data_IF_662639079124
#
_entry.id   IF_662639079124
#
_cell.length_a   1.000
_cell.length_b   1.000
_cell.length_c   1.000
_cell.angle_alpha   90.00
_cell.angle_beta   90.00
_cell.angle_gamma   90.00
#
_symmetry.space_group_name_H-M   'P 1'
#
loop_
_entity.id
_entity.type
_entity.pdbx_description
1 polymer ?
#
# COMPACT_ATOMS: atom_id res chain seq x y z
N UNK A 1 -9.83 34.30 0.91
CA UNK A 1 -9.11 33.33 -0.18
C UNK A 1 -8.24 34.47 -0.89
N UNK A 2 -7.62 35.45 -0.12
CA UNK A 2 -6.84 36.59 -1.11
C UNK A 2 -5.67 36.84 -0.69
N UNK A 3 -4.55 35.52 -1.21
CA UNK A 3 -3.39 35.97 -1.32
C UNK A 3 -2.37 34.93 -1.85
N UNK A 4 -2.93 33.88 -3.18
CA UNK A 4 -1.78 33.43 -3.58
C UNK A 4 -1.18 34.32 -5.02
N UNK A 5 -0.24 34.75 -5.02
CA UNK A 5 0.20 36.25 -5.83
C UNK A 5 1.22 35.25 -6.94
N UNK A 6 0.97 35.12 -8.21
CA UNK A 6 1.74 34.18 -9.27
C UNK A 6 2.50 35.11 -9.38
N UNK A 7 3.53 35.20 -9.30
CA UNK A 7 4.75 35.81 -9.93
C UNK A 7 5.70 34.57 -10.79
N UNK A 8 6.27 35.28 -11.99
CA UNK A 8 7.10 34.22 -12.72
C UNK A 8 8.49 34.91 -12.38
N UNK A 9 8.87 34.24 -11.76
CA UNK A 9 10.70 34.36 -11.50
C UNK A 9 11.61 33.51 -12.28
N UNK A 10 12.44 34.51 -12.69
CA UNK A 10 13.50 33.50 -13.62
C UNK A 10 14.98 33.70 -12.76
N UNK A 11 15.44 32.27 -12.06
CA UNK A 11 16.40 31.72 -11.12
C UNK A 11 17.56 31.54 -12.49
N UNK A 12 18.63 31.94 -12.06
CA UNK A 12 20.59 31.09 -12.51
C UNK A 12 20.41 29.98 -11.45
N UNK A 13 20.02 28.34 -11.51
CA UNK A 13 20.69 27.64 -10.78
C UNK A 13 22.27 27.27 -11.27
N UNK A 14 23.37 27.31 -10.73
CA UNK A 14 24.30 26.75 -10.87
C UNK A 14 24.32 25.42 -10.66
N UNK A 15 24.70 24.25 -11.41
CA UNK A 15 25.00 22.78 -11.04
C UNK A 15 25.94 22.88 -10.34
N UNK A 16 26.21 21.97 -9.76
CA UNK A 16 27.44 21.10 -9.62
C UNK A 16 27.46 20.49 -9.81
N UNK A 17 28.55 19.93 -10.57
CA UNK A 17 28.72 18.30 -11.26
C UNK A 17 29.30 17.08 -10.40
N UNK A 18 28.29 16.27 -9.49
CA UNK A 18 28.64 15.15 -9.83
C UNK A 18 28.67 13.95 -10.32
N UNK A 19 29.47 13.28 -10.79
CA UNK A 19 29.90 11.97 -11.12
C UNK A 19 28.86 10.98 -11.23
N UNK A 20 28.53 10.12 -12.44
CA UNK A 20 27.70 9.37 -12.45
C UNK A 20 26.21 8.74 -12.04
N UNK A 21 25.09 8.86 -13.09
CA UNK A 21 24.11 8.55 -13.02
C UNK A 21 23.29 9.79 -12.90
N UNK A 22 22.10 9.75 -13.98
CA UNK A 22 20.61 11.08 -13.40
C UNK A 22 20.62 10.91 -12.39
N UNK A 23 20.09 11.47 -11.53
CA UNK A 23 19.50 11.87 -10.63
C UNK A 23 18.96 12.81 -10.71
N UNK A 24 17.26 12.83 -10.55
CA UNK A 24 16.35 14.14 -10.33
C UNK A 24 16.30 13.93 -8.90
N UNK A 25 16.95 15.16 -8.29
CA UNK A 25 16.67 15.47 -6.59
C UNK A 25 15.91 16.40 -6.83
N UNK A 26 15.16 15.97 -5.68
CA UNK A 26 13.95 17.12 -5.33
C UNK A 26 14.73 17.85 -4.02
N UNK A 27 14.93 18.94 -4.41
CA UNK A 27 15.40 20.21 -2.80
C UNK A 27 14.35 21.11 -2.88
N UNK A 28 14.95 20.68 -1.26
CA UNK A 28 14.14 21.53 -0.53
C UNK A 28 15.05 22.77 0.68
N UNK A 29 14.18 24.01 -0.02
CA UNK A 29 15.28 24.87 1.03
C UNK A 29 14.15 26.30 0.94
N UNK A 30 14.98 26.49 2.12
CA UNK A 30 14.62 27.69 3.22
C UNK A 30 14.77 28.85 2.87
N UNK A 31 14.40 30.03 2.66
CA UNK A 31 14.77 31.16 2.21
C UNK A 31 13.87 32.63 2.87
N UNK A 32 14.01 33.20 3.72
CA UNK A 32 12.78 34.06 4.27
C UNK A 32 11.59 33.69 4.33
N UNK A 33 10.98 32.48 5.23
CA UNK A 33 9.84 31.72 5.62
C UNK A 33 9.62 31.24 3.90
N UNK A 34 9.94 31.30 3.02
CA UNK A 34 9.59 30.87 2.16
C UNK A 34 10.08 28.96 1.62
N UNK A 35 8.92 28.10 1.25
CA UNK A 35 9.94 26.78 1.02
C UNK A 35 9.52 26.63 -0.76
N UNK A 36 10.37 26.64 -1.19
CA UNK A 36 10.45 25.97 -2.73
C UNK A 36 11.08 24.64 -2.93
N UNK A 37 9.92 24.52 -3.75
CA UNK A 37 9.70 22.74 -4.17
C UNK A 37 10.15 23.03 -5.80
N UNK A 38 11.56 22.44 -6.48
CA UNK A 38 12.01 22.11 -7.47
C UNK A 38 12.28 20.61 -7.48
N UNK A 39 11.87 20.07 -9.22
CA UNK A 39 12.70 19.22 -9.56
C UNK A 39 13.55 19.75 -10.67
N UNK A 40 15.08 18.89 -10.22
CA UNK A 40 16.35 19.57 -11.43
C UNK A 40 16.68 18.44 -11.69
N UNK A 41 17.28 18.68 -13.32
CA UNK A 41 17.57 17.73 -14.24
C UNK A 41 19.27 18.12 -13.79
N UNK A 42 19.90 16.58 -13.67
CA UNK A 42 21.40 17.18 -13.59
C UNK A 42 21.92 16.35 -14.57
N UNK A 43 22.86 17.28 -15.37
CA UNK A 43 23.70 16.71 -16.89
C UNK A 43 25.44 16.33 -16.00
N UNK A 44 25.36 15.47 -17.35
CA UNK A 44 26.69 14.75 -17.03
C UNK A 44 27.91 16.08 -17.12
N UNK A 45 29.47 15.84 -16.46
CA UNK A 45 30.30 16.79 -16.55
C UNK A 45 30.37 16.85 -18.19
N UNK A 46 29.94 15.79 -18.94
CA UNK A 46 30.63 16.66 -20.21
C UNK A 46 29.19 17.26 -20.90
N UNK A 47 28.50 17.66 -20.57
CA UNK A 47 27.31 18.16 -21.10
C UNK A 47 27.56 20.05 -20.39
N UNK A 48 27.94 19.56 -19.03
CA UNK A 48 27.79 20.77 -18.10
C UNK A 48 29.42 22.05 -18.90
N UNK A 49 29.94 21.22 -19.63
CA UNK A 49 31.61 22.32 -20.09
C UNK A 49 30.71 22.91 -20.94
N UNK A 50 29.73 22.72 -21.96
CA UNK A 50 29.00 23.02 -23.28
C UNK A 50 28.33 24.40 -23.02
N UNK A 51 28.27 24.81 -21.80
CA UNK A 51 27.76 26.56 -22.03
C UNK A 51 26.51 26.51 -21.18
N UNK A 52 26.33 25.76 -19.90
CA UNK A 52 25.06 25.90 -19.39
C UNK A 52 25.02 27.28 -18.54
N UNK A 53 25.89 28.26 -18.63
CA UNK A 53 25.78 29.67 -18.42
C UNK A 53 24.59 30.44 -19.54
N UNK A 54 24.09 29.70 -20.43
CA UNK A 54 22.90 30.57 -21.20
C UNK A 54 21.72 28.90 -20.99
N UNK A 55 21.48 28.08 -20.23
CA UNK A 55 20.00 27.25 -19.76
C UNK A 55 19.36 27.51 -18.70
N UNK A 56 18.20 28.28 -19.19
CA UNK A 56 16.96 28.47 -18.47
C UNK A 56 16.06 27.70 -18.43
N UNK A 57 16.20 27.16 -17.01
CA UNK A 57 15.13 26.00 -16.92
C UNK A 57 13.86 27.06 -16.53
N UNK A 58 12.57 27.18 -17.11
CA UNK A 58 11.33 27.69 -16.68
C UNK A 58 10.56 27.19 -15.04
N UNK A 59 10.78 28.01 -14.32
CA UNK A 59 10.37 27.10 -12.77
C UNK A 59 8.92 27.67 -12.69
N UNK A 60 7.65 27.62 -11.94
CA UNK A 60 7.00 27.88 -11.65
C UNK A 60 7.09 27.81 -10.11
N UNK A 61 6.91 29.01 -9.79
CA UNK A 61 6.98 29.19 -8.03
C UNK A 61 5.46 29.80 -7.52
N UNK A 62 5.12 29.14 -6.52
CA UNK A 62 3.90 29.19 -5.40
C UNK A 62 4.35 29.48 -4.17
N UNK A 63 4.23 31.07 -3.75
CA UNK A 63 4.63 31.52 -2.29
C UNK A 63 3.45 31.54 -1.68
N UNK A 64 3.68 30.66 -0.10
CA UNK A 64 2.21 31.16 0.18
C UNK A 64 3.22 31.93 1.43
N UNK A 65 2.24 33.06 1.85
CA UNK A 65 2.29 33.71 3.05
C UNK A 65 2.18 33.09 3.92
N UNK A 66 3.26 33.14 4.99
CA UNK A 66 2.74 32.34 6.67
C UNK A 66 3.72 33.52 7.01
N UNK A 67 2.14 33.78 7.88
CA UNK A 67 3.18 34.94 8.81
C UNK A 67 3.60 34.18 10.35
N UNK A 68 4.54 34.41 11.32
CA UNK A 68 4.96 33.65 12.49
C UNK A 68 4.39 33.19 13.46
N UNK A 69 3.81 33.84 13.92
CA UNK A 69 2.20 33.57 14.50
C UNK A 69 0.58 32.85 14.14
N UNK A 70 0.99 31.65 13.85
CA UNK A 70 -0.33 31.24 12.64
C UNK A 70 -0.90 30.43 14.34
N UNK A 71 -2.34 30.63 13.84
CA UNK A 71 -2.91 29.93 14.44
C UNK A 71 -2.86 28.43 14.39
N UNK A 72 -3.45 27.37 15.30
CA UNK A 72 -3.27 25.98 14.92
C UNK A 72 -4.28 25.54 13.75
N UNK A 73 -5.61 26.72 13.55
CA UNK A 73 -6.88 26.13 12.48
C UNK A 73 -5.62 26.92 10.90
N UNK A 74 -4.61 27.73 11.01
CA UNK A 74 -4.42 28.32 10.44
C UNK A 74 -3.09 26.91 9.71
N UNK A 75 -2.49 26.87 10.42
CA UNK A 75 -1.53 25.88 10.23
C UNK A 75 -2.35 24.60 9.41
N UNK A 76 -3.23 24.13 10.10
CA UNK A 76 -4.13 22.76 9.07
C UNK A 76 -4.26 23.30 7.97
N UNK A 77 -4.93 24.79 7.40
CA UNK A 77 -4.86 24.79 6.27
C UNK A 77 -4.56 24.97 6.01
N UNK A 78 -2.75 25.54 5.79
CA UNK A 78 -1.27 25.55 4.98
C UNK A 78 -0.84 24.50 5.25
N UNK A 79 -1.10 23.23 5.75
CA UNK A 79 -1.10 21.84 5.27
C UNK A 79 -1.86 21.17 4.34
N UNK A 80 -3.17 21.76 4.50
CA UNK A 80 -3.68 21.54 3.25
C UNK A 80 -3.45 22.01 2.17
N UNK A 81 -3.24 22.95 2.23
CA UNK A 81 -3.57 23.97 0.95
C UNK A 81 -1.69 23.33 0.21
N UNK A 82 -0.57 23.23 1.07
CA UNK A 82 0.51 22.27 0.89
C UNK A 82 0.50 21.04 0.07
N UNK A 83 -0.84 20.11 0.54
CA UNK A 83 -0.34 18.86 -0.08
C UNK A 83 -1.61 19.03 -1.22
N UNK A 84 -2.51 19.50 -0.96
CA UNK A 84 -3.26 19.81 -2.53
C UNK A 84 -2.28 20.25 -3.53
N UNK A 85 -1.17 21.61 -3.34
CA UNK A 85 -0.27 22.05 -4.51
C UNK A 85 0.31 20.82 -4.98
N UNK A 86 1.00 20.39 -4.01
CA UNK A 86 1.92 18.70 -3.86
C UNK A 86 1.36 17.64 -4.83
N UNK A 87 0.17 17.67 -4.84
CA UNK A 87 -0.94 16.73 -5.28
C UNK A 87 -1.21 17.02 -6.44
N UNK A 88 -1.37 18.52 -6.56
CA UNK A 88 -1.20 18.89 -8.41
C UNK A 88 -0.39 19.11 -8.85
N UNK A 89 1.08 19.58 -8.39
CA UNK A 89 2.39 19.87 -8.85
C UNK A 89 2.89 18.93 -9.58
N UNK A 90 2.96 16.66 -8.90
CA UNK A 90 2.61 15.86 -9.14
C UNK A 90 2.41 14.99 -9.99
N UNK A 91 1.20 15.93 -10.17
CA UNK A 91 0.12 15.31 -11.69
C UNK A 91 0.83 15.46 -12.78
N UNK A 92 1.83 16.12 -13.33
CA UNK A 92 2.61 16.42 -14.31
C UNK A 92 3.51 16.00 -14.43
N UNK A 93 4.29 15.43 -13.83
CA UNK A 93 5.48 14.34 -13.17
C UNK A 93 4.69 12.94 -13.98
N UNK A 94 5.62 12.05 -14.52
CA UNK A 94 4.90 10.99 -15.07
C UNK A 94 4.31 10.07 -13.90
N UNK A 95 3.03 10.21 -13.30
CA UNK A 95 2.48 9.48 -12.22
C UNK A 95 2.13 8.08 -12.78
N UNK A 96 3.13 7.44 -12.18
CA UNK A 96 2.98 6.17 -12.36
C UNK A 96 1.40 5.16 -12.00
N UNK A 97 1.39 4.50 -12.66
CA UNK A 97 -0.15 3.87 -12.14
C UNK A 97 -0.40 3.23 -10.95
N UNK A 98 0.40 2.92 -9.90
CA UNK A 98 0.67 3.04 -8.76
C UNK A 98 0.31 4.17 -8.05
N UNK A 99 0.97 5.07 -8.51
CA UNK A 99 0.47 6.78 -7.39
C UNK A 99 -0.97 7.05 -7.79
N UNK A 100 -1.76 6.44 -8.47
CA UNK A 100 -3.20 6.79 -9.43
C UNK A 100 -4.00 6.00 -8.10
N UNK A 101 -3.53 4.56 -8.02
CA UNK A 101 -4.29 3.62 -7.19
C UNK A 101 -3.98 3.93 -5.94
N UNK A 102 -2.96 4.62 -4.75
CA UNK A 102 -2.72 5.29 -3.37
C UNK A 102 -3.88 5.65 -2.71
N UNK A 103 -4.75 5.82 -3.76
CA UNK A 103 -6.46 6.24 -3.07
C UNK A 103 -7.11 5.30 -3.04
N UNK A 104 -6.95 4.71 -3.57
CA UNK A 104 -7.78 3.50 -3.93
C UNK A 104 -8.41 2.85 -2.39
N UNK A 105 -9.65 2.58 -2.41
CA UNK A 105 -10.15 2.45 -0.95
C UNK A 105 -9.98 1.12 -0.37
N UNK A 106 -9.07 0.09 -1.56
CA UNK A 106 -8.41 -0.75 -0.49
C UNK A 106 -7.29 -0.59 0.10
N UNK A 107 -6.43 0.05 -0.41
CA UNK A 107 -5.30 0.35 -0.47
C UNK A 107 -5.36 1.75 1.16
N UNK A 108 -6.67 2.28 1.51
CA UNK A 108 -7.12 2.78 2.64
C UNK A 108 -7.42 1.97 3.79
N UNK A 109 -8.11 0.83 3.27
CA UNK A 109 -8.17 -0.49 4.12
C UNK A 109 -7.29 -1.21 4.37
N UNK A 110 -6.04 -1.36 3.58
CA UNK A 110 -4.83 -1.97 4.14
C UNK A 110 -4.33 -1.11 4.97
N UNK A 111 -4.22 0.00 4.62
CA UNK A 111 -3.40 0.86 5.55
C UNK A 111 -3.68 0.98 7.54
N UNK A 112 -5.44 1.03 7.20
CA UNK A 112 -5.83 0.52 8.56
C UNK A 112 -5.69 -0.19 9.37
N UNK A 113 -6.14 -1.34 8.61
CA UNK A 113 -5.54 -2.91 8.85
C UNK A 113 -4.09 -3.11 9.40
N UNK A 114 -3.69 -2.47 8.62
CA UNK A 114 -2.02 -2.11 9.45
C UNK A 114 -1.42 -2.20 10.70
N UNK A 115 -2.57 -0.86 10.85
CA UNK A 115 -2.38 -0.17 12.27
C UNK A 115 -3.21 -0.54 13.26
N UNK A 116 -4.14 -1.58 13.04
CA UNK A 116 -5.05 -2.49 13.76
C UNK A 116 -4.25 -4.02 14.08
N UNK A 117 -3.22 -4.65 12.61
CA UNK A 117 -3.12 -5.82 13.36
C UNK A 117 -1.88 -5.86 13.77
N UNK A 118 -1.69 -6.30 15.10
CA UNK A 118 -0.04 -6.54 16.02
C UNK A 118 0.04 -7.74 15.21
N UNK A 119 1.68 -7.42 14.91
CA UNK A 119 2.29 -8.65 14.97
C UNK A 119 3.00 -9.46 16.39
N UNK A 120 2.81 -10.71 16.48
CA UNK A 120 3.49 -11.43 17.69
C UNK A 120 4.88 -10.98 18.25
N UNK A 121 4.92 -11.26 19.48
CA UNK A 121 6.35 -11.01 19.52
C UNK A 121 7.57 -11.91 19.14
N UNK A 122 8.41 -11.85 18.48
CA UNK A 122 9.48 -12.54 18.52
C UNK A 122 10.94 -11.92 18.54
N UNK A 123 11.69 -13.13 18.57
CA UNK A 123 13.52 -12.56 18.75
C UNK A 123 13.78 -12.51 20.44
N UNK A 124 12.80 -13.07 21.39
CA UNK A 124 12.91 -12.59 22.86
C UNK A 124 12.51 -10.61 23.27
N UNK A 125 11.91 -9.80 22.05
CA UNK A 125 10.80 -9.12 22.18
C UNK A 125 9.85 -9.22 23.46
N UNK A 126 9.52 -8.74 24.21
CA UNK A 126 8.57 -8.60 25.53
C UNK A 126 7.32 -7.83 24.67
N UNK A 127 7.38 -7.25 23.61
CA UNK A 127 6.01 -6.62 22.47
C UNK A 127 5.69 -6.48 21.47
N UNK A 128 4.89 -6.65 20.84
CA UNK A 128 3.96 -6.48 19.86
C UNK A 128 4.86 -5.21 18.83
N UNK A 129 4.99 -5.92 17.75
CA UNK A 129 5.15 -4.66 16.43
C UNK A 129 4.14 -4.70 15.67
N UNK A 130 4.15 -3.75 14.36
CA UNK A 130 3.26 -3.70 13.72
C UNK A 130 3.70 -4.26 11.88
N UNK A 131 3.79 -4.49 11.35
CA UNK A 131 3.87 -4.54 9.54
C UNK A 131 3.30 -3.38 9.07
N UNK A 132 4.41 -2.11 9.14
CA UNK A 132 3.69 -0.39 8.30
C UNK A 132 3.36 -1.08 7.36
N UNK A 133 1.93 -0.76 6.27
CA UNK A 133 1.66 -0.79 5.38
C UNK A 133 1.69 0.59 4.32
N UNK A 134 2.78 1.13 4.03
CA UNK A 134 3.08 2.17 2.94
C UNK A 134 2.48 2.72 1.94
N UNK A 135 1.14 2.72 1.84
CA UNK A 135 0.15 3.49 1.08
C UNK A 135 0.60 4.36 0.46
N UNK A 136 1.30 5.32 0.41
CA UNK A 136 2.16 6.85 -0.25
C UNK A 136 3.15 6.75 0.45
N UNK A 137 4.11 6.79 -0.59
CA UNK A 137 5.79 6.83 -0.89
C UNK A 137 6.16 7.65 0.72
N UNK A 138 6.53 7.12 1.16
CA UNK A 138 7.68 8.00 2.45
C UNK A 138 6.79 8.13 3.29
N UNK A 139 5.74 7.88 3.41
CA UNK A 139 4.59 7.73 4.37
C UNK A 139 5.10 7.71 6.11
N UNK A 140 5.92 6.81 6.09
CA UNK A 140 6.53 6.16 7.14
C UNK A 140 7.56 7.31 8.06
N UNK A 141 8.60 7.40 7.12
CA UNK A 141 9.47 8.80 7.04
C UNK A 141 8.68 10.41 7.74
N UNK A 142 7.54 10.89 6.79
CA UNK A 142 6.63 11.46 7.05
C UNK A 142 5.76 11.21 8.53
N UNK A 143 5.27 10.13 8.97
CA UNK A 143 4.59 10.54 10.17
C UNK A 143 5.62 10.84 11.19
N UNK A 144 6.95 10.72 10.98
CA UNK A 144 7.87 10.87 12.10
C UNK A 144 8.09 12.14 12.07
N UNK A 145 8.07 13.21 11.25
CA UNK A 145 8.57 14.63 11.14
C UNK A 145 8.11 15.67 11.97
N UNK A 146 6.95 15.58 12.53
CA UNK A 146 5.83 16.21 13.69
C UNK A 146 6.51 15.35 15.38
N UNK A 147 7.59 14.63 15.10
CA UNK A 147 7.58 13.77 16.49
C UNK A 147 8.97 14.51 17.22
N UNK A 148 8.44 14.05 18.58
CA UNK A 148 9.87 14.86 19.09
C UNK A 148 10.70 12.84 19.00
N UNK A 149 12.27 13.32 19.42
CA UNK A 149 13.18 12.14 19.07
C UNK A 149 12.79 10.72 20.65
N UNK A 150 11.97 11.15 21.44
CA UNK A 150 11.34 10.03 22.35
C UNK A 150 9.85 9.36 21.59
N UNK A 151 9.22 10.06 20.63
CA UNK A 151 8.31 9.56 20.27
C UNK A 151 8.80 8.89 18.69
N UNK A 152 9.98 9.46 18.27
CA UNK A 152 10.16 8.96 17.02
C UNK A 152 10.96 7.63 17.17
N UNK A 153 11.75 7.50 18.39
CA UNK A 153 12.31 5.61 19.28
C UNK A 153 11.20 4.94 19.18
N UNK A 154 9.99 5.35 20.22
CA UNK A 154 8.70 4.84 20.15
C UNK A 154 8.54 4.09 18.90
N UNK A 155 8.22 4.95 18.10
CA UNK A 155 7.60 4.47 16.31
C UNK A 155 8.29 3.41 15.97
N UNK A 156 9.73 3.63 15.86
CA UNK A 156 10.53 2.82 15.45
C UNK A 156 10.33 1.27 16.20
N UNK A 157 9.96 1.60 17.45
CA UNK A 157 9.86 0.64 18.16
C UNK A 157 9.07 -0.26 17.66
N UNK A 158 8.13 0.36 17.27
CA UNK A 158 6.46 -0.57 16.97
C UNK A 158 6.33 -0.79 15.20
N UNK A 159 6.96 0.22 14.85
CA UNK A 159 7.33 -0.10 13.20
C UNK A 159 8.21 -0.33 12.75
N UNK A 160 9.13 -1.50 13.17
CA UNK A 160 10.38 -1.10 12.26
C UNK A 160 10.53 -1.33 11.20
N UNK A 161 11.48 -0.33 10.56
CA UNK A 161 12.04 -0.58 9.14
C UNK A 161 11.74 -1.83 8.25
N UNK A 162 12.22 -2.93 9.20
CA UNK A 162 12.39 -4.11 8.49
C UNK A 162 10.96 -5.15 8.06
N UNK A 163 9.66 -3.68 9.21
CA UNK A 163 8.23 -4.65 8.75
C UNK A 163 7.87 -4.00 7.87
N UNK A 164 8.76 -2.45 7.07
CA UNK A 164 7.37 -2.02 5.67
C UNK A 164 7.18 -2.58 4.54
N UNK A 165 5.71 -2.92 4.43
CA UNK A 165 5.78 -2.97 3.56
C UNK A 165 5.16 -1.80 1.87
N UNK A 166 5.65 -1.29 1.15
CA UNK A 166 5.28 -0.63 0.33
C UNK A 166 4.67 -1.42 -0.83
N UNK A 167 3.28 -0.97 -1.59
CA UNK A 167 2.43 -1.32 -2.21
C UNK A 167 2.86 -2.20 -3.29
N UNK A 168 4.21 -1.60 -4.07
CA UNK A 168 4.12 -2.06 -4.95
C UNK A 168 5.53 -3.64 -4.69
N UNK A 169 5.97 -3.81 -3.43
CA UNK A 169 6.10 -4.84 -2.41
C UNK A 169 5.00 -6.08 -2.83
N UNK A 170 3.74 -5.19 -1.57
CA UNK A 170 3.02 -5.93 -1.80
C UNK A 170 2.63 -7.15 -3.05
N UNK A 171 2.37 -6.03 -4.01
CA UNK A 171 1.53 -6.47 -5.67
C UNK A 171 2.91 -7.44 -6.15
N UNK A 172 4.01 -7.44 -5.76
CA UNK A 172 5.02 -8.42 -6.30
C UNK A 172 4.97 -9.85 -5.63
N UNK A 173 4.44 -9.69 -3.83
CA UNK A 173 4.35 -11.16 -3.85
C UNK A 173 3.08 -11.56 -4.00
N UNK A 174 2.06 -10.75 -3.66
CA UNK A 174 0.92 -11.15 -3.94
C UNK A 174 0.21 -11.58 -6.00
N UNK A 175 1.08 -11.24 -6.44
CA UNK A 175 1.07 -11.60 -7.68
C UNK A 175 1.88 -13.17 -8.06
N UNK A 176 2.59 -13.13 -6.67
CA UNK A 176 3.34 -14.37 -7.36
C UNK A 176 2.60 -15.65 -6.44
N UNK A 177 1.62 -15.30 -5.57
CA UNK A 177 1.39 -16.51 -4.74
C UNK A 177 -0.32 -16.59 -5.60
N UNK A 178 -0.93 -15.77 -6.60
CA UNK A 178 -2.17 -15.64 -7.06
C UNK A 178 -1.60 -16.76 -9.10
N UNK A 179 -0.07 -16.76 -8.80
CA UNK A 179 0.41 -17.88 -10.11
C UNK A 179 0.71 -16.85 -11.05
N UNK A 180 0.96 -15.92 -10.98
CA UNK A 180 1.79 -15.17 -12.02
C UNK A 180 3.37 -14.37 -12.02
N UNK A 181 4.04 -15.52 -11.81
CA UNK A 181 5.62 -15.26 -11.69
C UNK A 181 6.15 -14.57 -13.07
N UNK A 182 5.31 -14.89 -14.01
CA UNK A 182 6.21 -14.09 -15.14
C UNK A 182 5.65 -12.79 -15.53
N UNK A 183 4.55 -11.84 -14.83
CA UNK A 183 4.03 -10.79 -14.68
C UNK A 183 5.13 -10.06 -13.93
N UNK A 184 5.61 -10.73 -12.76
CA UNK A 184 6.18 -10.03 -11.93
C UNK A 184 7.66 -9.88 -11.89
N UNK A 185 8.35 -10.86 -13.00
CA UNK A 185 9.35 -11.01 -13.91
C UNK A 185 9.49 -9.77 -14.73
N UNK A 186 8.28 -9.14 -15.43
CA UNK A 186 8.19 -8.11 -15.95
C UNK A 186 9.01 -6.55 -15.07
N UNK A 187 8.25 -5.71 -15.86
CA UNK A 187 8.29 -4.39 -15.19
C UNK A 187 7.46 -4.09 -14.05
N UNK A 188 7.96 -3.38 -13.10
CA UNK A 188 7.22 -3.02 -11.76
C UNK A 188 5.75 -2.25 -11.84
N UNK A 189 5.68 -1.65 -13.26
CA UNK A 189 4.16 -0.80 -13.51
C UNK A 189 3.37 -1.89 -14.23
N UNK A 190 3.66 -2.84 -14.68
CA UNK A 190 3.08 -3.89 -15.64
C UNK A 190 2.59 -5.28 -14.40
N UNK A 191 3.80 -5.50 -13.58
CA UNK A 191 3.36 -6.22 -12.28
C UNK A 191 2.17 -5.71 -11.49
N UNK A 192 2.55 -3.73 -10.77
CA UNK A 192 1.20 -3.50 -10.40
C UNK A 192 0.30 -3.31 -10.49
N UNK A 193 -0.12 -2.66 -12.50
CA UNK A 193 -1.84 -2.82 -12.97
C UNK A 193 -2.10 -4.18 -13.05
N UNK A 194 -0.88 -5.46 -12.87
CA UNK A 194 -1.72 -6.87 -12.80
C UNK A 194 -2.28 -7.01 -11.63
N UNK A 195 -1.46 -6.40 -10.02
CA UNK A 195 -2.33 -6.39 -9.35
C UNK A 195 -3.55 -5.22 -8.65
N UNK A 196 -3.38 -3.85 -9.58
CA UNK A 196 -4.81 -3.14 -9.51
C UNK A 196 -6.02 -4.17 -10.15
N UNK A 197 -6.13 -4.67 -11.11
CA UNK A 197 -7.11 -5.47 -11.74
C UNK A 197 -7.50 -6.47 -10.97
N UNK A 198 -6.93 -7.18 -9.72
CA UNK A 198 -6.93 -8.23 -8.55
C UNK A 198 -8.06 -7.22 -7.58
N UNK A 199 -7.18 -6.05 -6.71
CA UNK A 199 -7.71 -5.14 -6.18
C UNK A 199 -9.02 -4.40 -6.32
N UNK A 200 -9.06 -4.39 -7.67
CA UNK A 200 -10.82 -3.62 -8.22
C UNK A 200 -11.44 -4.81 -8.02
N UNK A 201 -11.24 -5.90 -8.47
CA UNK A 201 -12.15 -7.33 -7.94
C UNK A 201 -12.67 -7.50 -6.47
N UNK A 202 -11.49 -7.30 -5.38
CA UNK A 202 -11.44 -7.44 -4.43
C UNK A 202 -11.89 -6.80 -3.38
N UNK A 203 -12.06 -5.09 -4.01
CA UNK A 203 -12.83 -4.47 -3.22
C UNK A 203 -14.17 -4.33 -3.71
N UNK A 204 -14.84 -4.85 -4.89
CA UNK A 204 -16.17 -4.25 -5.89
C UNK A 204 -16.96 -5.92 -5.14
N UNK A 205 -15.95 -7.22 -5.36
CA UNK A 205 -17.29 -8.21 -5.38
C UNK A 205 -16.83 -9.03 -3.85
N UNK A 206 -15.53 -8.39 -3.07
CA UNK A 206 -15.20 -9.25 -1.60
C UNK A 206 -14.57 -8.53 -0.99
N UNK A 207 -15.49 -7.50 -0.68
CA UNK A 207 -15.05 -6.72 0.22
C UNK A 207 -14.87 -6.91 1.57
N UNK A 208 -15.96 -7.90 1.70
CA UNK A 208 -15.81 -8.21 3.33
C UNK A 208 -14.73 -9.88 3.73
N UNK A 209 -14.33 -10.54 2.80
CA UNK A 209 -12.98 -10.82 2.49
C UNK A 209 -11.85 -10.07 3.00
N UNK A 210 -11.26 -8.64 2.71
CA UNK A 210 -10.40 -8.08 3.31
C UNK A 210 -10.36 -7.75 4.35
N UNK A 211 -10.10 -8.46 5.59
CA UNK A 211 -10.26 -8.38 7.01
C UNK A 211 -8.97 -8.36 7.62
N UNK A 212 -8.79 -8.99 9.29
CA UNK A 212 -7.83 -8.82 9.94
C UNK A 212 -6.64 -10.34 8.94
N UNK A 213 -7.54 -11.59 9.06
CA UNK A 213 -6.37 -12.57 8.11
C UNK A 213 -6.08 -12.24 6.81
N UNK A 214 -7.06 -11.95 6.19
CA UNK A 214 -6.43 -10.99 4.69
C UNK A 214 -4.88 -10.36 4.61
N UNK A 215 -4.93 -9.46 5.58
CA UNK A 215 -3.85 -8.78 6.19
C UNK A 215 -2.71 -9.86 6.98
N UNK A 216 -2.65 -11.00 7.31
CA UNK A 216 -2.00 -11.28 7.76
C UNK A 216 -1.64 -12.40 6.74
N UNK A 217 -2.43 -12.49 5.92
CA UNK A 217 -1.69 -13.45 4.81
C UNK A 217 -1.22 -12.95 3.99
N UNK A 218 -1.16 -11.64 3.78
CA UNK A 218 -0.48 -10.81 2.72
C UNK A 218 0.76 -10.45 3.36
N UNK A 219 0.98 -10.56 5.00
CA UNK A 219 2.28 -10.22 5.46
C UNK A 219 2.91 -11.44 5.16
N UNK A 220 2.43 -12.44 5.48
CA UNK A 220 2.71 -14.35 5.32
C UNK A 220 3.40 -13.82 4.03
N UNK A 221 2.74 -13.60 2.41
CA UNK A 221 3.36 -13.91 1.25
C UNK A 221 4.63 -13.08 1.21
N UNK A 222 4.75 -11.63 2.19
CA UNK A 222 6.13 -11.02 2.17
C UNK A 222 7.51 -11.55 2.75
N UNK A 223 6.73 -11.84 3.94
CA UNK A 223 8.08 -12.90 5.04
C UNK A 223 8.42 -13.76 3.94
N UNK A 224 7.59 -14.82 3.37
CA UNK A 224 7.95 -15.87 2.34
C UNK A 224 8.81 -15.25 1.68
N UNK A 225 7.90 -14.39 0.27
CA UNK A 225 9.17 -13.96 -0.52
C UNK A 225 10.62 -13.27 -0.16
N UNK A 226 10.59 -12.67 1.30
CA UNK A 226 11.66 -11.70 1.64
C UNK A 226 12.95 -12.87 2.31
N UNK A 227 12.68 -14.06 2.67
CA UNK A 227 13.03 -15.23 2.96
C UNK A 227 13.67 -16.02 2.16
N UNK A 228 13.18 -16.07 1.35
CA UNK A 228 13.50 -17.14 0.14
C UNK A 228 14.10 -16.00 -0.94
N UNK A 229 14.46 -14.86 -0.68
CA UNK A 229 15.06 -14.19 -1.56
C UNK A 229 16.53 -13.93 -0.78
N UNK A 230 16.28 -13.82 0.16
CA UNK A 230 17.64 -13.85 1.25
C UNK A 230 18.18 -15.53 1.13
N UNK A 231 17.59 -16.29 1.57
CA UNK A 231 18.34 -17.37 1.14
C UNK A 231 19.21 -18.13 -0.14
N UNK A 232 18.51 -17.86 -1.31
CA UNK A 232 18.77 -17.76 -2.35
C UNK A 232 20.22 -17.11 -2.96
N UNK A 233 20.38 -15.79 -2.42
CA UNK A 233 21.25 -14.79 -1.99
C UNK A 233 22.22 -15.54 -1.65
N UNK A 234 22.02 -16.14 -0.35
CA UNK A 234 22.85 -17.07 0.32
C UNK A 234 23.96 -18.20 -0.24
N UNK A 235 22.98 -19.12 -1.08
CA UNK A 235 23.12 -20.38 -1.65
C UNK A 235 24.50 -20.44 -2.30
N UNK A 236 24.92 -21.65 -2.28
CA UNK A 236 26.08 -21.99 -2.66
C UNK A 236 26.15 -21.88 -4.06
N UNK A 237 25.28 -22.68 -4.54
CA UNK A 237 24.70 -22.67 -6.00
C UNK A 237 24.59 -21.53 -7.21
N UNK A 238 24.55 -20.14 -6.10
CA UNK A 238 24.23 -19.15 -6.72
C UNK A 238 24.90 -18.24 -6.81
N UNK A 239 25.19 -17.64 -8.03
CA UNK A 239 26.06 -16.90 -9.02
C UNK A 239 25.70 -15.45 -8.06
N UNK A 240 26.92 -14.65 -8.04
CA UNK A 240 27.07 -13.80 -7.65
C UNK A 240 26.23 -12.66 -9.02
N UNK A 241 25.55 -11.69 -8.60
CA UNK A 241 25.16 -11.49 -9.94
C UNK A 241 23.44 -12.35 -10.49
N UNK A 242 23.44 -12.80 -10.36
CA UNK A 242 22.22 -14.07 -10.96
C UNK A 242 20.90 -13.45 -11.06
N UNK A 243 20.30 -13.99 -11.41
CA UNK A 243 18.64 -14.24 -12.06
C UNK A 243 17.82 -14.40 -11.06
N UNK A 244 18.07 -13.70 -9.57
CA UNK A 244 17.40 -14.03 -8.34
C UNK A 244 15.82 -13.35 -8.33
N UNK A 245 15.94 -12.39 -9.05
CA UNK A 245 14.51 -11.80 -9.36
C UNK A 245 13.18 -12.64 -9.98
N UNK A 246 13.83 -13.40 -10.51
CA UNK A 246 13.15 -14.82 -11.65
C UNK A 246 12.98 -16.00 -10.83
N UNK A 247 13.99 -16.25 -10.29
CA UNK A 247 14.18 -17.41 -9.51
C UNK A 247 12.67 -17.71 -8.67
N UNK A 248 12.74 -16.16 -7.56
CA UNK A 248 12.28 -16.11 -6.17
C UNK A 248 10.73 -16.50 -6.69
N UNK A 249 9.60 -15.49 -7.40
CA UNK A 249 8.83 -15.44 -7.72
C UNK A 249 8.23 -16.75 -8.59
N UNK A 250 9.38 -17.71 -9.40
CA UNK A 250 8.60 -18.76 -10.17
C UNK A 250 8.89 -19.56 -8.80
N UNK A 251 9.85 -19.48 -8.05
CA UNK A 251 9.97 -21.10 -6.78
C UNK A 251 8.46 -20.87 -6.21
N UNK A 252 8.01 -20.05 -5.58
CA UNK A 252 7.13 -19.54 -4.61
C UNK A 252 5.75 -20.19 -5.70
N UNK A 253 5.41 -19.33 -6.81
CA UNK A 253 4.34 -19.62 -7.73
C UNK A 253 4.22 -21.45 -7.92
N UNK A 254 5.34 -21.86 -8.33
CA UNK A 254 5.31 -23.47 -8.46
C UNK A 254 5.06 -24.30 -7.29
N UNK A 255 5.82 -23.89 -6.41
CA UNK A 255 5.53 -24.70 -4.97
C UNK A 255 3.89 -24.69 -4.57
N UNK A 256 3.16 -23.43 -4.74
CA UNK A 256 1.79 -23.20 -4.55
C UNK A 256 0.97 -23.97 -5.50
N UNK A 257 1.27 -24.20 -6.36
CA UNK A 257 0.87 -24.96 -7.54
C UNK A 257 0.69 -26.39 -7.56
N UNK A 258 2.10 -26.75 -6.86
CA UNK A 258 2.36 -27.99 -6.53
C UNK A 258 1.62 -28.77 -5.82
N UNK A 259 0.99 -28.02 -4.94
CA UNK A 259 0.39 -28.45 -3.26
C UNK A 259 -0.41 -29.36 -3.48
N UNK A 260 -0.94 -30.47 -2.83
CA UNK A 260 -1.81 -31.64 -2.64
C UNK A 260 -3.01 -30.58 -3.35
N UNK A 261 -4.03 -31.32 -3.57
CA UNK A 261 -5.58 -31.05 -3.54
C UNK A 261 -5.93 -31.45 -2.21
N UNK A 262 -7.10 -30.21 -1.50
CA UNK A 262 -7.26 -29.84 -0.34
C UNK A 262 -6.28 -29.75 0.80
N UNK A 263 -4.71 -29.26 0.30
CA UNK A 263 -3.90 -28.65 1.53
C UNK A 263 -3.85 -27.08 1.55
N UNK A 264 -2.68 -26.42 1.98
CA UNK A 264 -2.70 -24.92 1.62
C UNK A 264 -1.35 -24.70 2.78
N UNK A 265 -0.88 -24.01 2.88
CA UNK A 265 0.71 -23.28 3.29
C UNK A 265 0.28 -23.24 4.68
N UNK A 266 1.15 -23.36 5.65
CA UNK A 266 0.67 -23.11 7.26
C UNK A 266 0.82 -21.82 7.32
N UNK A 267 0.18 -21.11 6.94
CA UNK A 267 0.36 -19.70 6.85
C UNK A 267 0.01 -18.54 8.58
N UNK A 268 -0.99 -19.92 9.25
CA UNK A 268 -1.09 -19.38 11.21
C UNK A 268 0.57 -19.26 11.37
N UNK A 269 1.29 -20.93 11.03
CA UNK A 269 2.62 -20.95 11.77
C UNK A 269 3.63 -19.68 11.58
N UNK A 270 3.51 -19.59 9.79
CA UNK A 270 4.25 -18.13 9.47
C UNK A 270 3.97 -17.28 10.51
N UNK A 271 2.50 -16.93 10.51
CA UNK A 271 1.91 -15.45 11.27
C UNK A 271 2.77 -15.57 12.78
N UNK A 272 2.80 -16.62 13.17
CA UNK A 272 2.49 -16.43 14.87
C UNK A 272 4.36 -16.56 14.84
N UNK A 273 5.15 -17.12 14.14
CA UNK A 273 6.67 -17.42 14.09
C UNK A 273 7.59 -16.10 13.32
N UNK A 274 6.66 -15.30 12.68
CA UNK A 274 7.59 -13.83 12.01
C UNK A 274 8.27 -14.04 11.06
N UNK A 275 8.70 -15.77 11.22
CA UNK A 275 9.61 -16.65 9.61
C UNK A 275 9.11 -17.79 8.98
N UNK A 276 9.85 -18.10 8.22
CA UNK A 276 9.35 -19.34 7.48
C UNK A 276 9.72 -20.79 8.77
N UNK A 277 9.28 -21.33 8.96
CA UNK A 277 8.69 -22.55 9.42
C UNK A 277 10.42 -23.44 8.72
N UNK A 278 10.72 -24.65 9.52
CA UNK A 278 12.20 -25.38 9.17
C UNK A 278 11.99 -25.68 7.71
N UNK A 279 10.55 -26.81 7.65
CA UNK A 279 10.16 -27.59 6.49
C UNK A 279 10.31 -27.01 5.26
N UNK A 280 9.17 -26.15 5.24
CA UNK A 280 9.04 -24.75 4.08
C UNK A 280 10.03 -23.96 3.64
N UNK A 281 11.40 -23.41 4.39
CA UNK A 281 12.13 -23.59 3.72
C UNK A 281 13.14 -24.02 3.11
N UNK A 282 13.35 -25.39 3.41
CA UNK A 282 14.18 -26.45 2.78
C UNK A 282 13.48 -26.47 1.72
N UNK A 283 12.14 -26.74 2.16
CA UNK A 283 11.51 -27.47 0.05
C UNK A 283 11.71 -25.98 -0.32
N UNK A 284 11.63 -24.52 0.16
CA UNK A 284 11.60 -23.75 -0.93
C UNK A 284 12.87 -23.25 -1.79
N UNK A 285 14.23 -24.03 -1.03
CA UNK A 285 15.24 -23.61 -1.61
C UNK A 285 16.02 -24.66 -1.97
N UNK A 286 15.64 -26.21 -1.94
CA UNK A 286 15.17 -27.69 -2.97
C UNK A 286 14.74 -26.97 -4.25
N UNK A 287 13.27 -26.24 -4.43
CA UNK A 287 12.18 -26.24 -5.38
C UNK A 287 13.08 -25.12 -6.27
N UNK A 288 13.90 -24.05 -5.25
CA UNK A 288 14.97 -22.93 -5.74
C UNK A 288 15.87 -23.41 -6.85
N UNK A 289 16.64 -24.10 -6.48
CA UNK A 289 17.83 -24.95 -6.90
C UNK A 289 17.40 -25.63 -8.42
N UNK A 290 16.13 -26.10 -8.29
CA UNK A 290 15.00 -26.66 -9.88
C UNK A 290 14.95 -25.61 -10.65
N UNK A 291 14.34 -24.87 -10.06
CA UNK A 291 13.89 -23.27 -11.17
C UNK A 291 14.85 -22.63 -11.44
N UNK A 292 16.17 -22.63 -10.59
CA UNK A 292 17.34 -21.44 -11.03
C UNK A 292 17.76 -22.84 -12.67
N UNK A 293 17.78 -24.27 -12.22
CA UNK A 293 18.35 -24.96 -13.04
C UNK A 293 17.42 -24.92 -14.54
N UNK A 294 16.20 -25.35 -14.21
CA UNK A 294 15.08 -25.10 -15.44
C UNK A 294 15.53 -24.16 -16.45
N UNK A 295 15.55 -22.83 -15.52
CA UNK A 295 15.53 -21.50 -16.37
C UNK A 295 16.67 -20.99 -17.13
N UNK A 296 18.11 -21.57 -16.23
CA UNK A 296 19.11 -21.58 -17.14
C UNK A 296 19.12 -22.05 -18.36
N UNK A 297 18.75 -23.63 -18.56
CA UNK A 297 18.32 -24.41 -19.42
C UNK A 297 17.29 -23.88 -20.67
N UNK A 298 16.36 -23.31 -20.31
CA UNK A 298 15.67 -22.77 -20.90
C UNK A 298 15.96 -21.73 -21.86
N UNK A 299 16.77 -20.50 -21.22
CA UNK A 299 17.61 -19.69 -21.21
C UNK A 299 18.59 -20.16 -22.87
N UNK A 300 19.14 -21.15 -22.81
CA UNK A 300 19.96 -21.78 -23.45
C UNK A 300 21.28 -20.90 -23.94
N UNK A 301 21.12 -20.49 -23.15
CA UNK A 301 22.93 -19.34 -23.57
C UNK A 301 22.44 -17.46 -23.70
N UNK A 302 20.76 -17.72 -23.36
CA UNK A 302 20.37 -16.34 -23.77
C UNK A 302 20.15 -15.96 -22.29
N UNK A 303 19.47 -14.57 -22.31
CA UNK A 303 19.05 -13.60 -21.00
C UNK A 303 17.50 -14.96 -20.07
N UNK A 304 18.20 -15.32 -19.11
CA UNK A 304 16.87 -16.02 -17.94
C UNK A 304 16.24 -14.61 -18.20
N UNK A 305 16.29 -13.42 -17.88
CA UNK A 305 14.95 -12.33 -17.18
C UNK A 305 14.14 -12.10 -18.94
N UNK A 306 14.68 -12.11 -19.58
CA UNK A 306 13.85 -12.38 -20.93
C UNK A 306 12.73 -13.16 -21.04
N UNK A 307 13.35 -14.56 -21.14
CA UNK A 307 12.35 -15.61 -21.34
C UNK A 307 11.17 -16.05 -20.01
N UNK A 308 11.63 -15.31 -19.18
CA UNK A 308 10.90 -15.65 -17.41
C UNK A 308 9.54 -14.72 -17.95
N UNK A 309 9.52 -13.59 -18.50
CA UNK A 309 8.43 -12.93 -19.14
C UNK A 309 7.63 -13.47 -19.46
N UNK A 310 7.79 -14.49 -20.28
CA UNK A 310 6.69 -14.96 -20.66
C UNK A 310 5.50 -16.18 -20.57
N UNK A 311 4.59 -16.02 -20.45
CA UNK A 311 3.56 -17.06 -19.97
C UNK A 311 3.74 -18.52 -20.97
N UNK A 312 3.98 -18.51 -21.91
CA UNK A 312 4.21 -19.88 -22.07
C UNK A 312 5.68 -20.40 -21.40
N UNK A 313 6.96 -20.12 -20.69
CA UNK A 313 7.67 -20.71 -19.78
C UNK A 313 7.08 -20.99 -18.39
N UNK A 314 6.19 -20.28 -18.54
CA UNK A 314 5.51 -20.30 -16.89
C UNK A 314 4.69 -21.56 -17.07
N UNK A 315 3.86 -21.81 -17.95
CA UNK A 315 2.60 -22.98 -18.40
C UNK A 315 3.50 -24.17 -18.75
N UNK A 316 4.83 -23.79 -19.03
CA UNK A 316 5.56 -25.15 -19.46
C UNK A 316 6.12 -25.60 -17.67
N UNK A 317 6.67 -24.58 -17.39
CA UNK A 317 7.42 -24.83 -15.46
C UNK A 317 6.06 -25.25 -14.73
N UNK A 318 4.71 -25.15 -15.23
CA UNK A 318 3.82 -25.18 -14.20
C UNK A 318 3.79 -26.96 -13.84
N UNK A 319 4.13 -27.38 -15.30
CA UNK A 319 3.83 -28.84 -15.75
C UNK A 319 5.28 -29.64 -15.73
N UNK A 320 6.32 -29.28 -15.34
CA UNK A 320 7.81 -29.73 -15.02
C UNK A 320 7.73 -30.42 -13.44
N UNK A 321 8.13 -31.69 -13.57
CA UNK A 321 8.27 -32.76 -12.77
C UNK A 321 8.46 -31.89 -11.15
N UNK A 322 8.08 -32.40 -10.12
CA UNK A 322 8.40 -31.86 -9.12
C UNK A 322 7.76 -32.63 -8.02
N UNK A 323 8.74 -33.33 -6.97
CA UNK A 323 7.32 -34.07 -5.89
C UNK A 323 7.53 -33.14 -4.55
N UNK A 324 7.45 -32.88 -3.94
CA UNK A 324 7.54 -32.52 -2.36
C UNK A 324 7.84 -33.60 -1.51
N UNK A 325 8.93 -32.78 -0.96
CA UNK A 325 9.45 -33.78 0.59
C UNK A 325 8.34 -34.46 1.22
N UNK A 326 7.93 -35.59 1.89
CA UNK A 326 7.49 -35.98 2.26
C UNK A 326 7.42 -34.82 3.87
N UNK A 327 8.51 -34.89 4.22
CA UNK A 327 8.75 -33.81 5.69
C UNK A 327 7.50 -32.26 5.45
N UNK A 328 7.80 -31.97 4.30
CA UNK A 328 6.94 -30.95 3.94
C UNK A 328 5.77 -31.37 3.80
N UNK A 329 5.58 -32.13 3.57
CA UNK A 329 3.58 -32.37 3.16
C UNK A 329 3.12 -32.88 4.52
N UNK A 330 3.37 -33.59 5.31
CA UNK A 330 3.08 -33.69 6.94
C UNK A 330 2.95 -32.33 7.52
N UNK A 331 3.32 -31.18 6.66
CA UNK A 331 3.08 -29.55 7.39
C UNK A 331 2.08 -28.47 7.07
N UNK A 332 1.93 -29.04 5.89
CA UNK A 332 0.69 -28.58 5.10
C UNK A 332 -0.59 -28.51 5.95
N UNK A 333 -1.16 -27.31 6.03
CA UNK A 333 -2.26 -27.07 6.52
C UNK A 333 -3.47 -27.84 5.54
N UNK A 334 -5.07 -27.76 6.34
CA UNK A 334 -5.75 -28.22 5.32
C UNK A 334 -6.49 -27.16 4.91
N UNK A 335 -7.43 -27.06 3.58
CA UNK A 335 -7.66 -26.00 3.29
C UNK A 335 -8.92 -26.07 4.05
N UNK A 336 -9.91 -26.86 4.20
CA UNK A 336 -11.36 -26.84 5.03
C UNK A 336 -10.58 -26.21 6.35
N UNK A 337 -9.81 -26.11 7.08
CA UNK A 337 -9.22 -25.82 8.78
C UNK A 337 -9.03 -24.31 8.17
N UNK A 338 -8.43 -23.88 7.12
CA UNK A 338 -7.72 -22.62 6.50
C UNK A 338 -9.15 -21.83 6.08
N UNK A 339 -10.21 -22.27 5.35
CA UNK A 339 -11.53 -21.58 5.15
C UNK A 339 -12.42 -21.43 6.45
N UNK A 340 -11.84 -22.22 7.55
CA UNK A 340 -13.05 -22.27 8.17
C UNK A 340 -12.75 -20.87 9.44
N UNK A 341 -11.51 -20.80 9.17
CA UNK A 341 -10.63 -19.41 9.93
C UNK A 341 -11.11 -18.14 9.45
N UNK A 342 -11.05 -18.23 7.60
CA UNK A 342 -11.75 -16.99 6.96
C UNK A 342 -12.84 -16.88 7.30
N UNK A 343 -13.80 -17.94 7.29
CA UNK A 343 -15.20 -17.55 7.18
C UNK A 343 -15.52 -17.06 8.80
N UNK A 344 -15.06 -17.74 9.84
CA UNK A 344 -14.93 -16.94 10.95
C UNK A 344 -14.57 -15.66 11.54
N UNK A 345 -13.39 -14.96 10.46
CA UNK A 345 -12.49 -13.94 10.78
C UNK A 345 -13.71 -13.00 9.55
N UNK A 346 -14.19 -13.27 8.84
CA UNK A 346 -15.52 -12.55 7.64
C UNK A 346 -16.47 -12.63 8.43
N UNK A 347 -16.76 -13.30 9.48
CA UNK A 347 -17.93 -12.79 10.62
C UNK A 347 -17.95 -12.12 11.79
N UNK A 348 -16.89 -12.10 11.98
CA UNK A 348 -16.07 -11.15 12.94
C UNK A 348 -16.09 -10.24 12.68
N UNK A 349 -16.07 -9.82 11.00
CA UNK A 349 -15.41 -8.72 10.76
C UNK A 349 -16.71 -7.84 10.35
N UNK A 350 -17.65 -8.51 9.81
CA UNK A 350 -18.82 -7.90 9.83
C UNK A 350 -19.63 -7.50 11.18
N UNK A 351 -19.46 -8.53 12.38
CA UNK A 351 -19.71 -7.75 13.41
C UNK A 351 -19.18 -6.70 14.03
N UNK A 352 -17.87 -6.36 13.60
CA UNK A 352 -17.09 -5.89 14.23
C UNK A 352 -17.79 -4.22 13.61
N UNK A 353 -17.59 -4.26 12.46
CA UNK A 353 -18.15 -3.09 11.31
C UNK A 353 -19.51 -2.88 11.60
N UNK A 354 -20.71 -3.65 11.88
CA UNK A 354 -21.84 -3.44 12.44
C UNK A 354 -21.89 -2.74 13.45
N UNK A 355 -20.99 -3.02 15.07
CA UNK A 355 -20.51 -2.49 15.86
C UNK A 355 -20.25 -0.87 15.34
N UNK A 356 -19.31 -0.58 14.79
CA UNK A 356 -18.54 0.45 14.72
C UNK A 356 -19.71 1.60 14.39
N UNK A 357 -20.76 0.89 13.21
CA UNK A 357 -21.29 1.80 12.08
C UNK A 357 -22.45 2.42 13.32
N UNK A 358 -22.61 1.58 14.16
CA UNK A 358 -24.23 1.53 15.09
C UNK A 358 -23.13 2.92 16.19
N UNK A 359 -21.92 2.70 16.54
CA UNK A 359 -21.59 3.28 17.49
C UNK A 359 -21.24 4.64 17.01
N UNK A 360 -20.64 4.57 15.58
CA UNK A 360 -20.26 5.90 14.82
C UNK A 360 -21.68 6.75 14.46
N UNK A 361 -23.05 6.30 13.84
CA UNK A 361 -24.56 6.91 14.26
C UNK A 361 -24.56 7.45 15.16
N UNK A 362 -24.61 6.76 16.31
CA UNK A 362 -25.20 6.89 17.66
C UNK A 362 -24.43 8.23 18.41
N UNK A 363 -22.99 8.00 17.95
CA UNK A 363 -22.22 9.13 18.84
C UNK A 363 -21.78 10.74 18.07
N UNK A 364 -22.15 10.60 16.54
CA UNK A 364 -22.53 11.70 16.07
C UNK A 364 -23.38 12.17 16.34
N UNK A 365 -25.05 11.96 17.03
CA UNK A 365 -25.76 12.39 17.65
C UNK A 365 -26.95 12.78 16.51
N UNK A 366 -28.54 12.90 16.93
CA UNK A 366 -29.48 13.46 15.97
C UNK A 366 -29.35 15.06 15.19
N UNK A 367 -28.32 15.94 15.94
CA UNK A 367 -28.08 16.90 15.55
C UNK A 367 -27.08 17.13 14.38
N UNK A 368 -26.09 16.19 14.47
CA UNK A 368 -25.31 16.02 13.37
C UNK A 368 -25.89 15.66 12.42
N UNK A 369 -26.84 14.37 12.27
CA UNK A 369 -27.68 14.21 11.23
C UNK A 369 -28.08 14.79 10.54
N UNK A 370 -29.43 15.55 11.25
CA UNK A 370 -30.12 16.67 10.86
C UNK A 370 -29.28 18.03 10.24
N UNK A 371 -27.79 18.21 10.48
CA UNK A 371 -27.45 19.35 9.41
C UNK A 371 -27.08 18.69 8.13
N UNK A 372 -26.11 17.42 8.54
CA UNK A 372 -26.31 16.54 6.78
C UNK A 372 -27.20 16.54 6.29
N UNK A 373 -28.84 16.44 6.80
CA UNK A 373 -29.96 16.04 5.67
C UNK A 373 -30.53 18.20 5.37
N UNK A 374 -30.10 18.85 6.24
CA UNK A 374 -30.66 20.47 6.18
C UNK A 374 -29.29 20.53 4.68
N UNK A 375 -27.87 20.52 4.43
CA UNK A 375 -27.18 20.64 3.29
C UNK A 375 -27.35 19.55 2.36
N UNK A 376 -27.39 18.81 2.66
CA UNK A 376 -27.69 17.65 1.68
C UNK A 376 -28.52 18.16 0.55
N UNK A 377 -30.13 18.25 0.88
CA UNK A 377 -31.23 18.97 0.60
C UNK A 377 -30.71 20.33 -0.25
N UNK A 378 -29.95 21.12 0.77
CA UNK A 378 -29.44 22.10 0.21
C UNK A 378 -29.29 22.22 -1.45
N UNK A 379 -27.77 21.30 -1.16
CA UNK A 379 -27.09 20.95 -2.25
C UNK A 379 -27.92 20.34 -3.58
N UNK A 380 -28.70 19.66 -3.36
CA UNK A 380 -29.30 18.82 -3.93
C UNK A 380 -28.52 17.40 -4.89
N UNK A 381 -27.37 16.88 -4.20
CA UNK A 381 -26.65 16.08 -4.47
C UNK A 381 -26.81 14.91 -4.48
N UNK A 382 -28.90 14.14 -3.51
CA UNK A 382 -29.05 12.79 -3.31
C UNK A 382 -30.46 13.05 -3.74
N UNK A 383 -31.20 11.92 -3.88
CA UNK A 383 -32.48 11.89 -3.96
C UNK A 383 -33.21 12.52 -2.86
N UNK A 384 -34.65 12.63 -3.19
CA UNK A 384 -35.35 12.84 -2.07
C UNK A 384 -35.01 11.63 -1.31
N UNK A 385 -35.55 10.91 -1.38
CA UNK A 385 -35.57 9.63 -0.88
C UNK A 385 -34.55 9.16 0.36
N UNK A 386 -33.32 9.27 -0.04
CA UNK A 386 -32.41 9.45 0.31
C UNK A 386 -31.95 10.75 1.46
N UNK A 387 -32.47 11.50 1.30
CA UNK A 387 -32.39 12.69 2.39
C UNK A 387 -33.08 12.47 3.64
N UNK A 388 -34.52 11.77 3.27
CA UNK A 388 -35.82 12.21 4.11
C UNK A 388 -35.28 10.83 4.66
N UNK A 389 -34.75 9.63 4.23
CA UNK A 389 -34.25 8.42 5.47
C UNK A 389 -33.05 9.23 6.54
N UNK A 390 -31.95 10.19 6.23
CA UNK A 390 -31.20 10.75 7.10
C UNK A 390 -31.80 11.51 8.39
N UNK A 391 -32.63 12.03 7.34
CA UNK A 391 -33.76 12.83 8.82
C UNK A 391 -34.84 11.76 9.76
N UNK A 392 -35.70 10.74 8.84
CA UNK A 392 -35.83 9.82 9.73
C UNK A 392 -35.24 8.87 10.66
N UNK A 393 -33.78 8.82 10.54
CA UNK A 393 -32.93 8.38 11.89
C UNK A 393 -32.65 9.67 12.61
N UNK A 394 -32.20 10.96 12.08
CA UNK A 394 -32.01 12.12 12.91
C UNK A 394 -33.20 12.16 14.40
N UNK A 395 -34.47 11.72 13.36
CA UNK A 395 -35.55 12.14 14.59
C UNK A 395 -35.72 11.00 15.60
N UNK A 396 -35.24 9.61 14.69
CA UNK A 396 -35.45 8.27 15.84
C UNK A 396 -34.29 8.59 16.78
N UNK A 397 -33.56 8.86 16.63
CA UNK A 397 -31.69 9.07 17.37
C UNK A 397 -32.80 10.38 18.90
N UNK A 398 -33.36 11.49 18.11
CA UNK A 398 -33.92 12.41 18.97
C UNK A 398 -34.66 12.62 19.90
N UNK A 399 -35.51 10.45 19.99
CA UNK A 399 -36.13 10.26 20.35
C UNK A 399 -35.63 9.33 21.61
N UNK A 400 -34.12 9.31 21.94
CA UNK A 400 -33.37 8.45 22.50
C UNK A 400 -33.47 6.87 21.99
N UNK A 401 -34.02 6.78 20.88
CA UNK A 401 -34.34 5.10 20.24
C UNK A 401 -32.88 4.80 19.67
N UNK A 402 -32.56 3.83 19.60
CA UNK A 402 -31.05 3.04 18.85
C UNK A 402 -31.74 2.69 17.20
N UNK A 403 -31.18 3.29 16.08
CA UNK A 403 -31.53 2.42 15.38
C UNK A 403 -30.50 1.21 15.10
N UNK A 404 -31.33 0.80 14.41
CA UNK A 404 -30.96 -0.65 13.89
C UNK A 404 -29.35 -0.74 13.17
N UNK A 405 -28.86 -1.74 13.20
CA UNK A 405 -27.47 -2.01 12.54
C UNK A 405 -27.69 -1.56 11.24
N UNK A 406 -28.66 -1.89 10.25
CA UNK A 406 -28.82 -2.10 9.01
C UNK A 406 -29.48 -0.75 8.58
N UNK A 407 -29.92 0.12 9.51
CA UNK A 407 -30.23 2.07 9.31
C UNK A 407 -29.19 2.29 9.60
N UNK A 408 -28.05 2.04 10.49
CA UNK A 408 -27.08 3.00 10.32
C UNK A 408 -25.77 2.65 8.88
N UNK A 409 -25.88 1.20 8.72
CA UNK A 409 -25.11 0.76 7.44
C UNK A 409 -25.65 1.63 6.42
N UNK A 410 -27.00 1.79 6.19
CA UNK A 410 -27.84 2.61 4.89
C UNK A 410 -27.32 3.97 5.29
N UNK A 411 -27.38 4.52 5.96
CA UNK A 411 -27.24 6.14 6.33
C UNK A 411 -25.77 6.25 5.93
N UNK A 412 -24.95 5.63 6.42
CA UNK A 412 -23.23 5.71 6.21
C UNK A 412 -23.18 5.71 4.68
N UNK A 413 -23.84 4.88 3.89
CA UNK A 413 -24.06 4.30 2.64
C UNK A 413 -24.04 5.72 1.37
N UNK A 414 -25.30 5.99 2.36
CA UNK A 414 -26.09 7.42 2.03
C UNK A 414 -24.88 8.38 2.04
N UNK A 415 -24.55 8.67 3.19
CA UNK A 415 -23.05 9.76 2.76
C UNK A 415 -22.07 9.42 2.11
N UNK A 416 -21.87 8.32 1.86
CA UNK A 416 -20.52 8.07 1.22
C UNK A 416 -20.64 8.33 -0.29
N UNK A 417 -21.95 8.04 -0.70
CA UNK A 417 -22.89 8.45 -1.79
C UNK A 417 -22.63 10.02 -2.53
N UNK A 418 -23.07 10.25 -1.05
CA UNK A 418 -22.76 12.21 -1.64
C UNK A 418 -21.45 12.59 -1.66
N UNK A 419 -20.63 12.45 -0.64
CA UNK A 419 -19.13 11.90 -0.85
C UNK A 419 -18.81 11.61 -2.14
N UNK A 420 -19.09 10.67 -2.98
CA UNK A 420 -18.31 10.57 -4.39
C UNK A 420 -19.25 11.80 -5.29
N UNK A 421 -20.31 12.46 -5.09
CA UNK A 421 -20.65 13.25 -5.79
C UNK A 421 -19.88 14.77 -5.50
N UNK A 422 -18.95 14.68 -4.83
CA UNK A 422 -18.47 15.80 -4.61
C UNK A 422 -18.88 16.65 -3.11
N UNK A 423 -19.64 15.76 -2.16
CA UNK A 423 -20.42 16.73 -0.89
C UNK A 423 -19.31 16.28 -0.04
N UNK A 424 -18.56 17.49 0.67
CA UNK A 424 -17.89 17.54 2.14
C UNK A 424 -18.76 17.47 3.43
N UNK A 425 -18.59 16.51 3.86
CA UNK A 425 -19.30 16.28 5.34
C UNK A 425 -18.19 17.34 6.44
N UNK A 426 -18.95 18.03 6.88
CA UNK A 426 -18.24 19.38 7.80
C UNK A 426 -18.46 18.71 8.87
N UNK A 427 -16.84 18.94 9.21
CA UNK A 427 -16.67 18.46 10.55
C UNK A 427 -17.46 19.79 11.40
N UNK A 428 -18.80 19.23 11.80
CA UNK A 428 -20.04 20.24 12.59
C UNK A 428 -19.84 20.00 14.52
N UNK A 429 -18.48 19.31 14.84
CA UNK A 429 -17.99 19.54 16.25
C UNK A 429 -17.84 21.06 16.27
N UNK A 430 -18.69 21.62 17.41
CA UNK A 430 -18.72 22.62 18.29
C UNK A 430 -19.78 22.41 19.57
#
# INVERSE_FOLDING_TARGET
>A
MNNISRHNYRFLVRALPKSGNNITKVWKGYYQNLVIYGSFICFTEKEAKKGMDTLFVPMKLTVLNVEDDMSDEQVEQYNEITETISKCANSQNAVTGADFFSNHPFHVLMEKLSHKVMAPPVNGKPYQTIWYYERTKNKWEVDQMKMTDAQKRRFCEMNPKSQLIKKEKLAQCYNTILLNPHQVCQSSAINFSRFADFVDDMYENHRDDINDEFYKKCVCSVIMFDSLDYLVSKASWYPKGGNKAQIVPYTIAKLIKSLPKDTDIDWITIWQKQMLYPELAEELMRLAYVTHQYLEKKAGGGLVRTISRTDAVWREFQDYPYELSEKFVRKLASKAETKAVEQAAKKAHKFNANVDASVEVFNLGARYWMKVYDDLMRESVLSYGDCSFIKGIADYISRNNLPTTAQCRRLLKIVAKAEDKGYVCRNYYV
#
